data_IF_718383793732
#
_entry.id   IF_718383793732
#
_cell.length_a   1.000
_cell.length_b   1.000
_cell.length_c   1.000
_cell.angle_alpha   90.00
_cell.angle_beta   90.00
_cell.angle_gamma   90.00
#
_symmetry.space_group_name_H-M   'P 1'
#
loop_
_entity.id
_entity.type
_entity.pdbx_description
1 polymer ?
#
# COMPACT_ATOMS: atom_id res chain seq x y z
N UNK A 1 -9.65 -3.72 13.91
CA UNK A 1 -9.46 -2.37 13.19
C UNK A 1 -10.18 -1.07 13.79
N UNK A 2 -9.48 0.06 13.60
CA UNK A 2 -10.36 1.31 14.89
C UNK A 2 -11.08 2.19 13.61
N UNK A 3 -12.03 3.12 14.47
CA UNK A 3 -12.69 3.75 13.01
C UNK A 3 -11.57 5.17 13.81
N UNK A 4 -11.12 5.51 12.41
CA UNK A 4 -10.44 7.15 12.62
C UNK A 4 -11.07 8.40 13.01
N UNK A 5 -12.24 8.11 13.39
CA UNK A 5 -13.64 9.41 13.35
C UNK A 5 -14.29 9.08 14.79
N UNK A 6 -14.43 8.03 15.13
CA UNK A 6 -15.53 7.79 16.51
C UNK A 6 -14.74 7.04 17.48
N UNK A 7 -13.24 6.57 17.11
CA UNK A 7 -12.37 5.22 17.77
C UNK A 7 -12.74 4.26 18.23
N UNK A 8 -14.14 3.87 17.61
CA UNK A 8 -14.51 2.15 18.16
C UNK A 8 -14.01 1.20 17.27
N UNK A 9 -13.38 -0.10 17.90
CA UNK A 9 -13.00 -1.02 17.57
C UNK A 9 -13.67 -1.85 16.91
N UNK A 10 -13.08 -2.55 15.74
CA UNK A 10 -13.67 -3.94 15.46
C UNK A 10 -12.55 -4.74 15.49
N UNK A 11 -13.12 -6.37 15.82
CA UNK A 11 -12.89 -7.57 15.13
C UNK A 11 -12.62 -7.58 13.87
N UNK A 12 -11.59 -8.28 13.26
CA UNK A 12 -11.48 -8.97 11.86
C UNK A 12 -12.61 -9.53 11.42
N UNK A 13 -13.42 -9.15 10.06
CA UNK A 13 -14.71 -9.57 9.67
C UNK A 13 -16.01 -8.90 10.13
N UNK A 14 -15.58 -7.99 11.61
CA UNK A 14 -17.00 -7.66 11.92
C UNK A 14 -17.73 -6.42 10.56
N UNK A 15 -16.30 -5.59 10.19
CA UNK A 15 -17.14 -4.98 9.38
C UNK A 15 -16.04 -4.78 8.02
N UNK A 16 -16.38 -4.57 7.08
CA UNK A 16 -15.74 -4.50 5.71
C UNK A 16 -14.71 -3.72 5.51
N UNK A 17 -15.30 -2.38 5.24
CA UNK A 17 -14.44 -1.36 4.89
C UNK A 17 -14.74 0.46 6.05
N UNK A 18 -16.09 0.45 6.35
CA UNK A 18 -16.49 1.79 6.97
C UNK A 18 -17.08 1.82 7.94
N UNK A 19 -17.27 2.08 9.16
CA UNK A 19 -17.77 2.71 10.63
C UNK A 19 -19.09 3.41 10.36
N UNK A 20 -20.40 2.56 11.07
CA UNK A 20 -21.46 3.29 10.88
C UNK A 20 -21.83 4.42 11.33
N UNK A 21 -20.77 5.37 11.91
CA UNK A 21 -20.58 6.34 12.68
C UNK A 21 -20.23 7.83 11.69
N UNK A 22 -20.74 7.42 10.61
CA UNK A 22 -20.70 8.44 10.15
C UNK A 22 -21.97 8.46 8.63
N UNK A 23 -22.83 9.47 8.02
CA UNK A 23 -23.69 8.68 6.82
C UNK A 23 -22.41 7.94 5.96
N UNK A 24 -21.41 8.23 6.04
CA UNK A 24 -20.80 7.70 4.81
C UNK A 24 -20.91 7.83 3.34
N UNK A 25 -21.42 9.77 2.81
CA UNK A 25 -21.64 9.82 1.70
C UNK A 25 -19.70 10.98 1.33
N UNK A 26 -19.82 10.63 0.07
CA UNK A 26 -18.78 11.12 -0.26
C UNK A 26 -17.36 11.17 0.16
N UNK A 27 -16.38 12.16 0.58
CA UNK A 27 -15.51 12.31 1.43
C UNK A 27 -15.49 12.10 3.02
N UNK A 28 -17.09 11.95 3.38
CA UNK A 28 -17.63 11.86 5.28
C UNK A 28 -17.54 10.60 5.57
N UNK A 29 -16.35 9.65 5.58
CA UNK A 29 -16.17 8.26 5.63
C UNK A 29 -16.03 7.75 7.10
N UNK A 30 -16.58 7.25 7.92
CA UNK A 30 -16.35 6.76 9.24
C UNK A 30 -14.77 5.89 8.81
N UNK A 31 -13.99 6.24 7.98
CA UNK A 31 -12.91 5.12 7.50
C UNK A 31 -12.09 4.55 9.03
N UNK A 32 -11.63 3.45 8.68
CA UNK A 32 -11.14 2.40 9.36
C UNK A 32 -9.29 2.56 9.16
N UNK A 33 -8.98 2.09 10.44
CA UNK A 33 -7.58 1.66 10.54
C UNK A 33 -6.73 0.49 10.69
N UNK A 34 -6.33 -0.33 10.19
CA UNK A 34 -5.67 -1.94 10.56
C UNK A 34 -4.87 -1.61 11.55
N UNK A 35 -5.36 -2.11 13.23
CA UNK A 35 -4.37 -2.49 14.54
C UNK A 35 -4.10 -3.77 14.64
N UNK A 36 -2.42 -3.74 14.61
CA UNK A 36 -2.06 -5.16 15.04
C UNK A 36 -1.58 -5.39 16.34
N UNK A 37 -1.53 -7.07 16.76
CA UNK A 37 -0.91 -6.86 18.31
C UNK A 37 0.15 -7.04 18.21
N UNK A 38 0.92 -5.76 18.05
CA UNK A 38 2.56 -5.73 18.29
C UNK A 38 3.69 -6.58 19.00
N UNK A 39 2.92 -6.88 20.34
CA UNK A 39 3.72 -7.56 21.21
C UNK A 39 3.66 -9.14 20.66
N UNK A 40 2.41 -9.89 20.08
CA UNK A 40 2.15 -10.92 19.38
C UNK A 40 3.48 -10.66 18.38
N UNK A 41 3.29 -10.08 17.37
CA UNK A 41 4.57 -9.87 16.77
C UNK A 41 5.82 -9.68 16.52
N UNK A 42 6.08 -9.42 17.73
CA UNK A 42 7.41 -8.93 18.35
C UNK A 42 7.84 -10.41 18.75
N UNK A 43 7.19 -11.04 19.43
CA UNK A 43 7.60 -12.13 19.67
C UNK A 43 8.14 -13.19 18.67
N UNK A 44 7.27 -13.66 17.90
CA UNK A 44 6.99 -14.63 16.73
C UNK A 44 8.30 -14.32 15.70
N UNK A 45 8.53 -12.58 15.66
CA UNK A 45 9.31 -12.09 14.17
C UNK A 45 10.42 -11.01 14.62
N UNK A 46 11.36 -11.22 14.52
CA UNK A 46 12.66 -10.35 14.96
C UNK A 46 13.22 -10.23 13.23
N UNK A 47 13.72 -8.34 13.06
CA UNK A 47 14.40 -7.54 12.48
C UNK A 47 15.02 -9.10 11.53
N UNK A 48 16.03 -9.26 12.03
CA UNK A 48 17.38 -10.58 11.53
C UNK A 48 16.66 -11.93 10.17
N UNK A 49 15.00 -12.09 11.36
CA UNK A 49 14.65 -13.49 10.53
C UNK A 49 13.79 -12.39 9.18
N UNK A 50 13.80 -11.39 8.97
CA UNK A 50 12.95 -10.69 8.03
C UNK A 50 14.08 -10.67 7.01
N UNK A 51 15.00 -9.93 7.36
CA UNK A 51 15.80 -9.65 6.41
C UNK A 51 16.56 -11.33 5.94
N UNK A 52 16.90 -11.94 6.50
CA UNK A 52 16.93 -13.48 6.40
C UNK A 52 16.25 -14.12 4.81
N UNK A 53 14.98 -13.58 4.59
CA UNK A 53 13.73 -14.65 4.22
C UNK A 53 14.70 -14.50 2.50
N UNK A 54 14.26 -15.26 2.00
CA UNK A 54 14.53 -15.20 0.58
C UNK A 54 13.83 -14.40 -0.73
N UNK A 55 12.48 -14.12 -0.17
CA UNK A 55 11.76 -13.37 -0.90
C UNK A 55 11.68 -11.79 -0.68
N UNK A 56 12.19 -11.06 -1.34
CA UNK A 56 12.36 -9.43 -1.55
C UNK A 56 10.98 -8.41 -1.76
N UNK A 57 10.10 -9.06 -2.24
CA UNK A 57 8.81 -8.38 -2.67
C UNK A 57 8.11 -7.77 -1.11
N UNK A 58 6.85 -7.17 -1.16
CA UNK A 58 6.18 -6.91 0.12
C UNK A 58 5.77 -8.32 0.70
N UNK A 59 5.90 -9.37 -0.09
CA UNK A 59 5.51 -10.67 0.76
C UNK A 59 6.67 -10.68 2.16
N UNK A 60 7.73 -10.26 2.32
CA UNK A 60 8.71 -10.32 2.94
C UNK A 60 8.24 -9.83 4.51
N UNK A 61 7.33 -9.00 4.33
CA UNK A 61 6.72 -8.38 5.54
C UNK A 61 5.47 -8.56 5.77
N UNK A 62 5.19 -9.42 5.65
CA UNK A 62 3.48 -10.37 5.84
C UNK A 62 3.39 -10.69 7.19
N UNK A 63 4.03 -10.45 8.08
CA UNK A 63 3.42 -10.15 10.03
C UNK A 63 2.94 -9.00 9.82
N UNK A 64 3.57 -8.12 8.97
CA UNK A 64 2.78 -6.56 8.86
C UNK A 64 1.97 -6.79 8.44
N UNK A 65 1.28 -7.36 7.29
CA UNK A 65 0.20 -7.45 6.28
C UNK A 65 -1.43 -7.52 6.73
N UNK A 66 -2.18 -7.83 6.49
CA UNK A 66 -3.83 -7.91 6.77
C UNK A 66 -3.80 -9.27 6.06
N UNK A 67 -2.89 -10.11 5.83
CA UNK A 67 -3.39 -11.47 5.06
C UNK A 67 -3.50 -12.68 6.27
N UNK A 68 -4.42 -13.64 5.69
CA UNK A 68 -4.83 -14.67 6.73
C UNK A 68 -3.10 -15.26 6.28
N UNK A 69 -2.96 -15.40 4.71
CA UNK A 69 -1.68 -15.93 3.93
C UNK A 69 -0.93 -15.51 2.92
N UNK A 70 0.83 -15.78 3.37
CA UNK A 70 1.49 -15.15 2.39
C UNK A 70 1.35 -14.93 0.78
N UNK A 71 1.18 -16.58 0.78
CA UNK A 71 0.17 -17.13 -0.38
C UNK A 71 -0.71 -16.29 -1.48
N UNK A 72 -1.72 -15.64 -0.49
CA UNK A 72 -2.52 -15.02 -0.68
C UNK A 72 -2.20 -13.61 -2.18
N UNK A 73 -0.92 -13.37 -1.93
CA UNK A 73 -0.33 -12.71 -2.24
C UNK A 73 -0.45 -12.54 -4.00
N UNK A 74 -0.19 -11.65 -5.01
CA UNK A 74 -0.76 -12.11 -6.05
C UNK A 74 1.17 -12.50 -6.75
N UNK A 75 1.46 -13.43 -7.41
CA UNK A 75 2.26 -13.80 -8.06
C UNK A 75 3.53 -12.82 -8.85
N UNK A 76 2.79 -11.38 -9.27
CA UNK A 76 3.64 -10.25 -9.99
C UNK A 76 4.51 -10.23 -8.44
N UNK A 77 6.30 -10.31 -8.07
CA UNK A 77 6.86 -8.91 -7.05
C UNK A 77 6.31 -7.32 -7.39
N UNK A 78 5.94 -6.97 -5.94
CA UNK A 78 5.58 -5.81 -5.92
C UNK A 78 7.16 -5.65 -5.06
N UNK A 79 7.56 -4.14 -4.64
CA UNK A 79 8.31 -3.63 -3.84
C UNK A 79 9.36 -4.15 -4.38
N UNK A 80 10.80 -3.98 -2.98
CA UNK A 80 12.14 -4.53 -3.61
C UNK A 80 12.89 -2.85 -4.03
N UNK A 81 11.85 -1.89 -4.65
CA UNK A 81 12.23 -0.89 -4.99
C UNK A 81 13.71 0.09 -4.62
N UNK A 82 14.74 0.56 -5.35
CA UNK A 82 15.51 1.07 -5.38
C UNK A 82 15.75 2.21 -4.58
N UNK A 83 16.64 2.20 -3.35
CA UNK A 83 16.70 3.14 -2.60
C UNK A 83 18.03 3.94 -3.17
N UNK A 84 17.93 5.02 -4.06
CA UNK A 84 19.19 6.02 -4.87
C UNK A 84 19.55 6.68 -4.06
N UNK A 85 20.93 7.04 -3.58
CA UNK A 85 21.67 7.87 -3.07
C UNK A 85 21.70 9.08 -4.66
N UNK A 86 21.39 9.88 -3.89
CA UNK A 86 21.46 11.16 -5.22
C UNK A 86 22.73 12.59 -4.51
N UNK A 87 23.59 12.37 -4.72
CA UNK A 87 24.91 12.91 -3.85
C UNK A 87 25.20 14.24 -4.17
N UNK A 88 24.88 14.70 -6.04
CA UNK A 88 25.17 15.73 -6.65
C UNK A 88 23.97 16.66 -5.61
N UNK A 89 22.42 15.99 -6.36
CA UNK A 89 21.01 16.71 -5.33
C UNK A 89 21.49 17.23 -4.10
N UNK A 90 21.73 16.51 -3.26
CA UNK A 90 22.25 16.33 -1.78
C UNK A 90 23.24 17.18 -1.91
N UNK A 91 24.27 17.59 -1.73
CA UNK A 91 24.99 18.56 -2.21
C UNK A 91 24.46 20.41 -2.31
N UNK A 92 23.91 19.84 -3.76
CA UNK A 92 22.62 21.13 -4.14
C UNK A 92 21.89 21.72 -3.42
N UNK A 93 21.28 20.82 -2.56
CA UNK A 93 19.85 21.12 -1.79
C UNK A 93 19.96 21.64 0.17
N UNK A 94 21.44 20.95 0.03
CA UNK A 94 22.09 21.55 1.52
C UNK A 94 21.88 19.61 2.54
N UNK A 95 22.05 18.93 1.78
CA UNK A 95 21.80 17.85 2.64
C UNK A 95 22.81 16.85 2.50
N UNK A 96 23.57 16.11 3.36
CA UNK A 96 24.52 15.52 3.27
C UNK A 96 24.28 13.81 3.23
N UNK A 97 22.85 13.20 3.16
CA UNK A 97 22.35 12.15 3.04
C UNK A 97 21.05 12.02 2.15
N UNK A 98 20.84 12.09 0.77
CA UNK A 98 20.00 12.53 0.40
C UNK A 98 19.66 10.86 -0.68
N UNK A 99 18.14 10.72 -0.19
CA UNK A 99 18.49 9.58 -1.21
C UNK A 99 17.30 9.53 -2.17
N UNK A 100 16.64 8.78 -3.09
CA UNK A 100 15.20 8.52 -4.11
C UNK A 100 14.73 7.18 -3.76
N UNK A 101 13.86 7.10 -3.02
CA UNK A 101 12.75 5.64 -3.25
C UNK A 101 12.25 5.77 -4.40
N UNK A 102 12.38 4.69 -4.94
CA UNK A 102 12.05 4.99 -6.75
C UNK A 102 10.93 3.79 -6.82
N UNK A 103 9.53 4.15 -6.50
CA UNK A 103 8.61 3.61 -6.63
C UNK A 103 7.98 3.24 -7.81
N UNK A 104 8.50 3.97 -8.88
CA UNK A 104 8.29 4.26 -10.65
C UNK A 104 8.90 2.96 -11.12
N UNK A 105 9.62 1.92 -10.15
CA UNK A 105 10.06 0.62 -11.00
C UNK A 105 9.04 -0.48 -10.28
N UNK A 106 8.15 0.06 -9.76
CA UNK A 106 6.89 -1.61 -9.38
C UNK A 106 7.13 -1.70 -10.92
N UNK A 107 5.94 -2.83 -10.95
CA UNK A 107 5.41 -3.70 -12.29
C UNK A 107 4.66 -2.49 -13.44
N UNK A 108 3.77 -1.72 -12.66
CA UNK A 108 2.69 -0.84 -13.31
C UNK A 108 3.53 0.70 -13.23
N UNK A 109 4.57 0.62 -13.10
CA UNK A 109 5.33 2.12 -12.72
C UNK A 109 4.74 2.92 -11.81
N UNK A 110 4.30 2.60 -10.61
CA UNK A 110 3.80 3.37 -9.94
C UNK A 110 3.53 2.14 -8.07
N UNK A 111 4.00 3.52 -7.03
CA UNK A 111 3.58 3.01 -5.93
C UNK A 111 2.35 2.08 -5.40
N UNK A 112 1.44 2.64 -6.57
CA UNK A 112 -0.21 2.00 -6.24
C UNK A 112 0.00 0.28 -6.86
N UNK A 113 1.07 -0.30 -6.64
CA UNK A 113 1.26 -1.57 -6.70
C UNK A 113 1.28 -2.22 -5.70
N UNK A 114 1.57 -1.78 -4.45
CA UNK A 114 1.75 -2.23 -3.08
C UNK A 114 0.22 -2.18 -2.61
N UNK A 115 -0.62 -1.20 -3.26
CA UNK A 115 -1.91 -1.58 -2.54
C UNK A 115 -2.27 -2.18 -3.28
N UNK A 116 -2.79 -2.30 -4.47
CA UNK A 116 -3.33 -3.29 -5.22
C UNK A 116 -3.16 -4.51 -4.95
N UNK A 117 -2.34 -5.28 -5.12
CA UNK A 117 -1.59 -6.24 -4.83
C UNK A 117 -2.38 -6.97 -3.13
N UNK A 118 -2.10 -6.19 -2.37
CA UNK A 118 -3.11 -6.18 -1.05
C UNK A 118 -4.82 -6.43 -1.47
N UNK A 119 -5.24 -5.47 -2.24
CA UNK A 119 -6.73 -5.60 -2.82
C UNK A 119 -6.92 -6.81 -3.19
N UNK A 120 -6.06 -7.62 -4.07
CA UNK A 120 -6.42 -8.99 -5.03
C UNK A 120 -6.41 -9.99 -4.02
N UNK A 121 -5.12 -9.92 -3.09
CA UNK A 121 -4.89 -11.29 -1.91
C UNK A 121 -6.32 -10.94 -1.16
N UNK A 122 -6.68 -9.74 -0.74
CA UNK A 122 -7.83 -9.74 0.37
C UNK A 122 -9.12 -10.71 -0.40
N UNK A 123 -9.33 -9.81 -1.55
CA UNK A 123 -10.25 -10.18 -2.55
C UNK A 123 -10.45 -11.50 -2.69
N UNK A 124 -9.46 -11.93 -2.93
CA UNK A 124 -8.76 -14.23 -2.79
C UNK A 124 -9.39 -14.93 -1.68
N UNK A 125 -8.66 -13.85 -0.70
CA UNK A 125 -9.47 -14.19 0.69
C UNK A 125 -10.74 -14.51 1.19
N UNK A 126 -11.27 -13.37 1.03
CA UNK A 126 -12.74 -12.83 0.83
C UNK A 126 -13.35 -13.89 -0.04
N UNK A 127 -13.08 -14.46 -0.72
CA UNK A 127 -13.97 -15.10 -2.15
C UNK A 127 -14.25 -14.65 -2.89
N UNK A 128 -14.04 -13.06 -3.38
CA UNK A 128 -14.82 -12.45 -4.14
C UNK A 128 -14.31 -12.36 -5.32
N UNK A 129 -15.24 -12.68 -6.46
CA UNK A 129 -14.93 -13.67 -7.92
C UNK A 129 -14.54 -12.20 -8.66
N UNK A 130 -14.61 -10.95 -7.98
CA UNK A 130 -14.16 -9.50 -8.91
C UNK A 130 -13.09 -8.77 -7.93
N UNK A 131 -12.99 -7.90 -8.46
CA UNK A 131 -12.45 -7.01 -7.62
C UNK A 131 -12.16 -5.25 -8.61
N UNK A 132 -13.11 -4.16 -7.85
CA UNK A 132 -13.46 -3.36 -8.86
C UNK A 132 -12.70 -1.93 -7.86
N UNK A 133 -12.57 -1.22 -9.13
CA UNK A 133 -12.19 0.44 -8.48
C UNK A 133 -12.73 1.49 -9.36
N UNK A 134 -12.74 2.43 -9.07
CA UNK A 134 -13.33 3.75 -10.09
C UNK A 134 -11.82 4.85 -10.12
N UNK A 135 -11.17 4.49 -11.22
CA UNK A 135 -9.58 5.36 -11.21
C UNK A 135 -9.67 5.38 -12.62
N UNK A 136 -9.36 6.44 -12.98
CA UNK A 136 -8.49 6.48 -14.87
C UNK A 136 -6.66 6.95 -14.63
N UNK A 137 -6.61 6.81 -13.63
CA UNK A 137 -4.75 6.91 -13.31
C UNK A 137 -4.30 5.33 -13.14
N UNK A 138 -3.19 5.63 -11.56
CA UNK A 138 -2.55 4.37 -11.48
C UNK A 138 -2.94 3.24 -10.79
N UNK A 139 -4.02 3.54 -10.16
CA UNK A 139 -4.47 2.88 -8.98
C UNK A 139 -5.26 1.94 -9.84
N UNK A 140 -5.32 2.24 -11.07
CA UNK A 140 -6.97 1.47 -12.05
C UNK A 140 -5.35 0.43 -13.00
N UNK A 141 -4.28 1.35 -13.18
CA UNK A 141 -2.86 0.30 -13.82
C UNK A 141 -2.63 -0.71 -12.99
N UNK A 142 -2.37 -0.38 -11.96
CA UNK A 142 -2.03 -1.19 -10.80
C UNK A 142 -3.02 -2.53 -10.23
N UNK A 143 -4.13 -2.47 -10.32
CA UNK A 143 -5.18 -3.09 -10.24
C UNK A 143 -5.20 -3.88 -11.12
N UNK A 144 -5.05 -3.22 -12.29
CA UNK A 144 -5.67 -4.49 -13.49
C UNK A 144 -4.37 -5.36 -13.69
N UNK A 145 -2.60 -4.66 -13.53
CA UNK A 145 -1.77 -5.64 -13.19
C UNK A 145 -1.35 -7.00 -12.85
N UNK A 146 -1.52 -6.55 -11.20
CA UNK A 146 -1.98 -7.17 -10.13
C UNK A 146 -2.99 -8.32 -10.25
N UNK A 147 -3.94 -7.75 -10.53
CA UNK A 147 -5.23 -8.88 -11.04
C UNK A 147 -4.66 -9.33 -12.23
N UNK A 148 -4.18 -9.48 -13.05
CA UNK A 148 -4.16 -10.06 -14.56
C UNK A 148 -3.05 -11.27 -14.01
N UNK A 149 -2.25 -10.89 -13.27
CA UNK A 149 -1.22 -11.67 -12.73
C UNK A 149 -1.65 -13.05 -11.97
N UNK A 150 -2.46 -12.28 -11.41
CA UNK A 150 -3.34 -13.70 -10.34
C UNK A 150 -4.21 -14.15 -11.07
N UNK A 151 -4.94 -13.59 -12.14
CA UNK A 151 -5.67 -14.97 -13.06
C UNK A 151 -7.10 -13.98 -12.38
N UNK A 152 -7.34 -13.30 -11.59
CA UNK A 152 -8.52 -12.39 -11.03
C UNK A 152 -9.39 -11.53 -12.03
N UNK A 153 -10.53 -11.47 -11.60
CA UNK A 153 -11.03 -10.90 -13.03
C UNK A 153 -11.15 -9.18 -12.23
N UNK A 154 -11.23 -8.25 -13.08
CA UNK A 154 -11.15 -6.70 -12.89
C UNK A 154 -12.13 -6.58 -13.40
N UNK A 155 -13.05 -5.27 -12.78
CA UNK A 155 -13.81 -3.88 -13.45
C UNK A 155 -13.56 -2.86 -12.83
N UNK A 156 -13.20 -1.77 -14.15
CA UNK A 156 -12.50 -0.75 -13.69
C UNK A 156 -13.61 0.51 -14.34
N UNK A 157 -14.05 1.29 -13.24
CA UNK A 157 -15.02 1.98 -14.00
C UNK A 157 -14.25 3.57 -13.85
N UNK A 158 -14.75 4.19 -14.94
CA UNK A 158 -13.42 5.23 -15.66
C UNK A 158 -14.92 6.58 -16.03
N UNK A 159 -14.94 7.90 -16.19
CA UNK A 159 -16.01 8.34 -16.79
C UNK A 159 -15.27 8.40 -18.40
N UNK A 160 -16.73 8.36 -19.48
CA UNK A 160 -16.40 8.30 -20.27
C UNK A 160 -15.40 9.27 -21.32
N UNK A 161 -14.94 10.47 -20.48
CA UNK A 161 -14.11 11.26 -21.02
C UNK A 161 -12.76 10.96 -20.45
N UNK A 162 -12.46 9.85 -20.26
CA UNK A 162 -11.30 9.68 -19.45
C UNK A 162 -10.35 9.17 -20.77
N UNK A 163 -8.98 9.66 -20.77
CA UNK A 163 -8.57 9.34 -22.19
C UNK A 163 -8.00 8.53 -22.71
N UNK A 164 -8.31 7.82 -23.67
CA UNK A 164 -7.78 5.93 -24.72
C UNK A 164 -6.38 5.79 -24.21
N UNK A 165 -5.59 6.86 -24.09
CA UNK A 165 -4.19 6.41 -23.88
C UNK A 165 -4.14 5.31 -22.19
N UNK A 166 -4.79 6.24 -21.48
CA UNK A 166 -4.88 5.98 -19.94
C UNK A 166 -5.88 4.26 -20.04
N UNK A 167 -7.08 4.38 -20.54
CA UNK A 167 -8.08 3.33 -20.77
C UNK A 167 -6.88 1.92 -21.94
N UNK A 168 -5.97 2.44 -22.65
CA UNK A 168 -5.38 0.97 -23.35
C UNK A 168 -4.53 -0.05 -22.39
N UNK A 169 -4.17 0.58 -21.10
CA UNK A 169 -2.85 0.01 -20.76
C UNK A 169 -3.80 -0.74 -19.33
N UNK A 170 -5.34 -1.00 -19.37
CA UNK A 170 -7.01 -1.47 -18.54
C UNK A 170 -6.80 -2.95 -19.46
N UNK A 171 -7.07 -1.96 -20.79
CA UNK A 171 -7.68 -3.49 -21.13
C UNK A 171 -6.73 -4.15 -22.14
N UNK A 172 -5.30 -3.54 -22.24
CA UNK A 172 -4.14 -4.74 -22.55
C UNK A 172 -4.03 -5.54 -20.91
N UNK A 173 -4.11 -5.67 -20.03
CA UNK A 173 -4.09 -6.24 -18.76
C UNK A 173 -5.31 -6.95 -18.51
N UNK A 174 -6.20 -7.06 -19.54
CA UNK A 174 -7.44 -7.91 -19.65
C UNK A 174 -8.67 -7.10 -18.79
N UNK A 175 -8.66 -5.96 -18.26
CA UNK A 175 -9.62 -5.52 -17.53
C UNK A 175 -10.94 -5.15 -18.08
N UNK A 176 -11.95 -5.89 -17.54
CA UNK A 176 -13.38 -4.85 -18.17
C UNK A 176 -13.47 -3.14 -17.70
N UNK A 177 -13.72 -2.56 -18.70
CA UNK A 177 -13.92 -1.19 -18.39
C UNK A 177 -14.93 -0.69 -18.60
N UNK A 178 -15.76 -0.43 -17.51
CA UNK A 178 -16.86 0.63 -18.01
C UNK A 178 -16.77 1.97 -17.87
N UNK A 179 -17.02 2.98 -18.84
CA UNK A 179 -17.00 3.78 -19.31
C UNK A 179 -18.58 4.80 -18.85
N UNK A 180 -18.50 5.43 -17.80
CA UNK A 180 -19.79 6.00 -17.38
C UNK A 180 -20.10 7.24 -18.12
N UNK A 181 -21.13 7.36 -18.55
CA UNK A 181 -21.76 8.67 -18.90
C UNK A 181 -21.71 9.62 -17.49
N UNK A 182 -20.97 10.57 -17.49
CA UNK A 182 -20.35 11.22 -16.04
C UNK A 182 -19.03 11.42 -15.96
N UNK A 183 -19.30 11.97 -14.71
CA UNK A 183 -18.10 12.87 -13.95
C UNK A 183 -17.30 11.58 -13.21
N UNK A 184 -16.12 12.46 -12.46
CA UNK A 184 -15.16 10.92 -11.91
C UNK A 184 -15.90 10.59 -10.38
N UNK A 185 -17.04 11.34 -9.71
CA UNK A 185 -17.85 10.66 -8.81
C UNK A 185 -18.59 10.17 -9.24
N UNK A 186 -19.88 9.85 -10.33
CA UNK A 186 -20.50 9.43 -10.54
C UNK A 186 -20.37 7.57 -11.04
N UNK A 187 -19.11 7.84 -11.46
CA UNK A 187 -17.77 6.68 -11.81
C UNK A 187 -17.63 5.90 -10.67
N UNK A 188 -17.08 6.53 -9.75
CA UNK A 188 -17.05 6.06 -8.15
C UNK A 188 -18.37 5.98 -7.42
N UNK A 189 -19.27 6.31 -7.46
CA UNK A 189 -20.76 6.24 -7.04
C UNK A 189 -21.12 4.45 -7.51
N UNK A 190 -20.94 4.55 -9.17
CA UNK A 190 -21.55 3.67 -9.33
C UNK A 190 -20.66 2.27 -9.08
N UNK A 191 -18.99 2.50 -8.78
CA UNK A 191 -18.61 1.21 -8.60
C UNK A 191 -18.55 0.95 -6.89
N UNK A 192 -19.10 2.10 -6.34
CA UNK A 192 -19.63 1.86 -5.01
C UNK A 192 -20.98 0.82 -5.02
N UNK A 193 -21.82 0.87 -5.91
CA UNK A 193 -23.19 0.36 -6.01
C UNK A 193 -23.13 -1.05 -6.24
N UNK A 194 -21.95 -1.26 -7.44
CA UNK A 194 -21.67 -2.05 -8.03
C UNK A 194 -21.06 -3.40 -7.15
N UNK A 195 -20.37 -2.66 -6.21
CA UNK A 195 -19.45 -3.76 -5.47
C UNK A 195 -20.64 -3.85 -4.20
N UNK A 196 -21.34 -3.45 -3.85
CA UNK A 196 -22.31 -3.76 -2.98
C UNK A 196 -23.80 -4.82 -3.36
N UNK A 197 -23.59 -4.36 -4.73
CA UNK A 197 -25.12 -5.67 -5.23
C UNK A 197 -24.50 -6.62 -6.04
N UNK A 198 -23.49 -6.62 -6.35
CA UNK A 198 -22.43 -8.25 -6.62
C UNK A 198 -21.52 -8.63 -5.76
N UNK A 199 -21.51 -8.06 -5.12
CA UNK A 199 -20.61 -8.38 -3.82
C UNK A 199 -19.19 -8.47 -3.97
N UNK A 200 -18.54 -7.57 -5.40
CA UNK A 200 -17.42 -7.66 -5.39
C UNK A 200 -16.42 -6.63 -4.29
N UNK A 201 -15.40 -7.28 -4.71
CA UNK A 201 -14.06 -6.64 -3.66
C UNK A 201 -13.90 -4.81 -4.14
N UNK A 202 -13.89 -3.65 -3.38
CA UNK A 202 -13.95 -2.89 -3.72
C UNK A 202 -12.30 -1.92 -3.40
N UNK A 203 -11.99 -1.97 -4.60
CA UNK A 203 -10.38 -1.12 -4.14
C UNK A 203 -10.07 0.39 -3.64
N UNK A 204 -11.14 1.22 -3.81
CA UNK A 204 -10.89 2.54 -3.85
C UNK A 204 -10.31 3.21 -2.47
N UNK A 205 -8.96 4.17 -2.86
CA UNK A 205 -8.41 4.83 -1.98
C UNK A 205 -9.32 5.37 -1.33
N UNK A 206 -8.95 5.09 0.37
CA UNK A 206 -9.86 6.38 0.85
C UNK A 206 -11.11 5.75 1.65
N UNK A 207 -11.55 5.08 0.53
CA UNK A 207 -12.72 3.80 1.36
C UNK A 207 -12.21 2.58 1.97
N UNK A 208 -11.40 1.99 1.57
CA UNK A 208 -10.68 0.73 1.58
C UNK A 208 -9.49 0.66 2.59
N UNK A 209 -9.79 0.05 4.03
CA UNK A 209 -8.77 0.58 5.17
C UNK A 209 -7.42 -0.30 4.37
N UNK A 210 -7.28 -1.36 4.09
CA UNK A 210 -6.29 -2.50 4.10
C UNK A 210 -5.59 -1.95 2.60
N UNK A 211 -5.85 -0.60 1.92
CA UNK A 211 -5.31 0.04 0.59
C UNK A 211 -3.79 0.47 1.54
N UNK A 212 -4.13 1.04 2.81
CA UNK A 212 -2.54 1.95 3.61
C UNK A 212 -1.75 0.51 3.79
N UNK A 213 -2.26 -0.14 4.30
CA UNK A 213 -1.40 -1.69 4.01
C UNK A 213 -0.43 -2.44 3.62
N UNK A 214 -0.81 -1.70 2.56
CA UNK A 214 0.19 -2.09 0.90
C UNK A 214 1.17 -0.76 0.89
N UNK A 215 0.89 0.48 0.96
CA UNK A 215 1.32 1.24 1.15
C UNK A 215 2.39 1.82 2.48
N UNK A 216 2.28 1.28 3.32
CA UNK A 216 2.88 1.80 4.36
C UNK A 216 4.30 0.47 4.26
N UNK A 217 4.23 -0.73 2.97
CA UNK A 217 5.92 -1.15 3.01
C UNK A 217 6.93 -0.67 2.48
N UNK A 218 6.34 0.46 1.91
CA UNK A 218 7.41 1.15 1.07
C UNK A 218 8.40 1.93 2.50
N UNK A 219 8.19 2.13 3.31
CA UNK A 219 8.86 2.20 4.81
C UNK A 219 9.79 2.03 5.40
N UNK A 220 8.93 0.25 5.41
CA UNK A 220 9.75 -1.13 5.77
C UNK A 220 11.03 -0.88 4.86
N UNK A 221 10.57 -1.26 3.69
CA UNK A 221 11.80 -1.04 2.93
C UNK A 221 12.60 0.40 2.84
N UNK A 222 12.31 1.34 3.07
CA UNK A 222 13.22 2.49 3.35
C UNK A 222 14.06 2.29 4.38
N UNK A 223 13.86 1.88 5.75
CA UNK A 223 14.21 1.92 6.93
C UNK A 223 15.00 0.77 6.44
N UNK A 224 14.87 -0.52 6.27
CA UNK A 224 15.53 -1.84 6.27
C UNK A 224 16.95 -1.08 5.10
N UNK A 225 16.66 -0.72 3.63
CA UNK A 225 17.86 -0.43 2.92
C UNK A 225 18.64 0.47 3.51
N UNK A 226 18.18 1.49 4.70
CA UNK A 226 19.03 2.23 5.04
C UNK A 226 20.00 1.61 6.40
N UNK A 227 19.23 1.17 6.98
CA UNK A 227 20.21 0.18 8.00
C UNK A 227 21.26 -0.77 7.40
N UNK A 228 21.01 -1.13 5.91
CA UNK A 228 21.86 -2.11 5.08
C UNK A 228 22.92 -0.98 4.85
N UNK A 229 22.72 0.09 4.23
CA UNK A 229 23.57 1.27 4.10
C UNK A 229 24.50 2.13 5.20
N UNK A 230 24.01 2.15 6.15
CA UNK A 230 24.70 2.05 7.34
C UNK A 230 25.51 1.30 8.14
N UNK A 231 25.28 -0.27 8.02
CA UNK A 231 26.29 -1.05 8.36
C UNK A 231 27.48 -1.15 7.42
N UNK A 232 27.18 -1.32 5.90
CA UNK A 232 28.18 -0.86 4.76
C UNK A 232 29.29 0.36 5.12
N UNK A 233 29.07 1.54 5.37
CA UNK A 233 29.31 2.46 5.32
C UNK A 233 30.08 3.21 6.66
N UNK A 234 29.87 2.81 7.46
CA UNK A 234 30.43 3.23 9.11
C UNK A 234 31.16 1.94 9.34
N UNK A 235 32.77 3.07 10.31
CA UNK A 235 33.71 2.20 10.45
C UNK A 235 33.19 1.28 11.73
N UNK A 236 33.56 -0.06 11.95
CA UNK A 236 33.20 -0.93 12.88
C UNK A 236 32.84 -0.74 14.98
N UNK A 237 32.69 1.07 15.12
CA UNK A 237 33.11 1.55 16.34
C UNK A 237 31.94 1.79 17.06
N UNK A 238 30.94 2.35 16.08
CA UNK A 238 30.48 3.53 17.54
C UNK A 238 28.43 3.19 17.55
N UNK A 239 27.99 2.27 16.12
CA UNK A 239 26.43 1.99 16.64
C UNK A 239 26.17 0.92 16.48
N UNK A 240 25.45 0.06 16.66
CA UNK A 240 24.92 -1.19 16.85
C UNK A 240 24.11 -1.27 15.04
N UNK A 241 25.15 -2.01 14.18
CA UNK A 241 24.33 -1.88 13.25
C UNK A 241 22.72 -2.99 13.09
N UNK A 242 21.72 -1.88 13.13
CA UNK A 242 20.66 -2.72 12.71
C UNK A 242 19.94 -2.78 11.06
N UNK A 243 19.11 -4.12 11.53
CA UNK A 243 18.48 -3.68 10.20
C UNK A 243 17.51 -2.84 9.79
N UNK A 244 16.69 -2.24 10.82
CA UNK A 244 16.03 -1.22 10.11
C UNK A 244 16.67 0.13 10.87
N UNK A 245 16.61 1.33 10.12
CA UNK A 245 16.83 3.11 10.44
C UNK A 245 15.72 3.08 9.96
N UNK A 246 15.23 4.25 10.66
CA UNK A 246 14.51 5.62 10.26
C UNK A 246 14.96 6.34 9.77
N UNK A 247 14.57 7.24 8.57
CA UNK A 247 15.62 8.75 8.29
C UNK A 247 15.44 9.59 9.03
N UNK A 248 15.83 10.39 9.30
CA UNK A 248 15.62 12.02 9.59
C UNK A 248 14.24 12.69 9.29
N UNK A 249 13.89 12.48 8.21
CA UNK A 249 12.84 13.11 7.84
C UNK A 249 12.49 12.11 6.19
N UNK A 250 11.36 11.94 5.66
CA UNK A 250 10.59 11.58 4.42
C UNK A 250 9.90 12.52 3.97
N UNK A 251 9.90 13.47 2.86
CA UNK A 251 9.09 13.58 2.27
C UNK A 251 8.53 12.68 0.94
N UNK A 252 7.16 13.41 1.07
CA UNK A 252 6.47 12.51 0.02
C UNK A 252 5.45 13.44 -0.72
N UNK A 253 5.39 13.92 -1.82
CA UNK A 253 4.12 14.41 -2.84
C UNK A 253 2.95 13.72 -2.33
N UNK A 254 2.03 15.02 -2.78
CA UNK A 254 0.72 14.94 -1.50
C UNK A 254 -0.40 15.27 -2.72
N UNK A 255 -0.78 14.03 -3.37
CA UNK A 255 -1.96 14.10 -4.09
C UNK A 255 -3.49 14.27 -2.91
N UNK A 256 -4.35 12.85 -2.95
CA UNK A 256 -5.54 12.07 -1.92
C UNK A 256 -4.74 11.97 -0.75
N UNK A 257 -3.76 12.44 -0.19
CA UNK A 257 -3.39 12.30 1.06
C UNK A 257 -2.88 10.56 1.60
N UNK A 258 -3.18 9.51 0.88
CA UNK A 258 -3.18 8.58 1.00
C UNK A 258 -1.95 7.47 1.06
N UNK A 259 -0.71 8.30 0.18
CA UNK A 259 0.59 7.90 0.37
C UNK A 259 1.11 8.18 1.52
N UNK A 260 1.14 9.54 2.36
CA UNK A 260 1.94 10.24 2.53
C UNK A 260 1.15 9.16 4.15
N UNK A 261 -0.01 8.94 4.57
CA UNK A 261 -0.95 8.27 5.52
C UNK A 261 0.09 6.94 5.68
N UNK A 262 -0.22 6.46 4.46
CA UNK A 262 0.79 4.74 4.48
C UNK A 262 2.27 4.62 4.95
N UNK A 263 2.82 5.77 4.53
CA UNK A 263 4.27 5.81 4.75
C UNK A 263 4.23 6.07 6.57
N UNK A 264 3.58 6.93 6.56
CA UNK A 264 3.79 7.29 8.25
C UNK A 264 3.04 6.27 8.97
N UNK A 265 2.35 5.75 8.47
CA UNK A 265 1.69 4.56 9.30
C UNK A 265 3.11 3.33 9.36
N UNK A 266 3.80 3.23 8.40
CA UNK A 266 5.15 2.49 8.06
C UNK A 266 5.68 2.51 9.19
N UNK A 267 6.47 3.83 9.37
CA UNK A 267 7.11 3.79 10.71
C UNK A 267 6.62 3.85 12.36
N UNK A 268 5.16 4.03 12.44
CA UNK A 268 4.58 4.29 13.39
C UNK A 268 4.67 2.73 13.62
N UNK A 269 4.63 2.06 13.12
CA UNK A 269 4.35 0.09 13.08
C UNK A 269 5.61 -0.40 13.39
N UNK A 270 7.13 0.13 12.72
CA UNK A 270 7.83 -0.35 13.24
C UNK A 270 8.47 0.30 14.53
N UNK A 271 8.15 1.65 14.59
CA UNK A 271 8.32 2.07 16.07
C UNK A 271 7.91 1.21 17.17
N UNK A 272 6.14 1.12 17.13
CA UNK A 272 5.33 0.08 18.41
C UNK A 272 6.41 -0.83 18.17
N UNK A 273 7.20 -1.60 17.19
CA UNK A 273 8.00 -2.96 17.52
C UNK A 273 9.25 -2.95 17.77
N UNK A 274 9.77 -1.22 17.91
CA UNK A 274 10.73 -1.00 18.45
C UNK A 274 11.98 -1.32 17.27
N UNK A 275 11.52 -1.55 16.17
CA UNK A 275 13.03 -1.82 15.28
C UNK A 275 13.24 -0.43 14.80
N UNK A 276 13.05 0.73 14.85
CA UNK A 276 13.24 2.00 14.62
C UNK A 276 13.15 2.87 16.06
N UNK A 277 14.01 3.63 16.47
CA UNK A 277 14.43 4.45 17.45
C UNK A 277 13.21 5.53 17.50
N UNK A 278 13.04 6.27 16.33
CA UNK A 278 12.43 7.61 16.17
C UNK A 278 11.35 7.38 14.91
N UNK A 279 10.06 8.40 14.75
CA UNK A 279 9.33 8.80 13.54
C UNK A 279 10.33 10.05 13.09
N UNK A 280 10.43 9.50 11.80
CA UNK A 280 11.21 10.50 10.92
C UNK A 280 10.21 11.81 10.53
#
# INVERSE_FOLDING_TARGET
MRCLRCGTTYRPGEVTYVCSCRPNQGSDLGTLDVVYDYAAIARDFTPAQLHADADRSIGHYWPLLPLAHRSSLPPLPVGNTPLLRAERLGEAAGFSRLFLKDDGRNPSASLKDRASAIAVARAREEQCTVVATASTGNAAAALAGQAAAAGHPTVIFVPKSAPPAKIAQLLIYGSTVLAVDGSYDDAFDLCMAACAEFGWYNRNTGYNPYMTEGKKTVSFEMAEQLGLYTAQTHDAGTVAARVFKAPDAVFVSVGDGCIIGGVHKGFKDLLALGWVDAMP
#
